data_IF_214273587970
#
_entry.id   IF_214273587970
#
_cell.length_a   1.000
_cell.length_b   1.000
_cell.length_c   1.000
_cell.angle_alpha   90.00
_cell.angle_beta   90.00
_cell.angle_gamma   90.00
#
_symmetry.space_group_name_H-M   'P 1'
#
loop_
_entity.id
_entity.type
_entity.pdbx_description
1 polymer ?
#
# COMPACT_ATOMS: atom_id res chain seq x y z
N UNK A 1 -9.83 -40.67 -10.99
CA UNK A 1 -10.36 -39.14 -10.72
C UNK A 1 -12.17 -38.62 -11.23
N UNK A 2 -12.88 -38.48 -9.97
CA UNK A 2 -14.40 -38.96 -10.75
C UNK A 2 -14.74 -38.03 -11.24
N UNK A 3 -15.77 -38.68 -11.92
CA UNK A 3 -16.18 -37.98 -14.08
C UNK A 3 -16.75 -36.92 -13.71
N UNK A 4 -17.41 -36.04 -12.92
CA UNK A 4 -17.80 -35.17 -12.69
C UNK A 4 -16.31 -33.95 -12.47
N UNK A 5 -15.34 -34.44 -12.16
CA UNK A 5 -13.92 -33.51 -11.56
C UNK A 5 -13.78 -33.40 -13.34
N UNK A 6 -13.67 -34.37 -14.13
CA UNK A 6 -12.92 -34.39 -15.85
C UNK A 6 -13.96 -33.73 -16.76
N UNK A 7 -15.14 -33.43 -16.34
CA UNK A 7 -16.64 -32.36 -16.54
C UNK A 7 -15.85 -31.01 -16.15
N UNK A 8 -15.58 -30.65 -14.70
CA UNK A 8 -15.49 -29.55 -14.29
C UNK A 8 -13.95 -28.85 -15.00
N UNK A 9 -13.02 -29.80 -15.10
CA UNK A 9 -11.78 -29.41 -15.78
C UNK A 9 -11.99 -29.63 -17.44
N UNK A 10 -12.69 -30.00 -17.71
CA UNK A 10 -12.80 -30.03 -19.52
C UNK A 10 -13.69 -28.59 -20.05
N UNK A 11 -14.65 -27.94 -18.97
CA UNK A 11 -15.03 -26.73 -19.05
C UNK A 11 -13.71 -25.52 -19.47
N UNK A 12 -15.01 -24.05 -19.47
CA UNK A 12 -14.13 -23.20 -19.12
C UNK A 12 -13.74 -22.82 -17.92
N UNK A 13 -12.13 -22.83 -17.97
CA UNK A 13 -11.95 -22.84 -16.35
C UNK A 13 -11.41 -21.49 -15.87
N UNK A 14 -11.27 -20.15 -16.39
CA UNK A 14 -11.16 -18.93 -16.72
C UNK A 14 -11.34 -18.39 -14.98
N UNK A 15 -12.06 -18.64 -14.24
CA UNK A 15 -12.29 -18.07 -12.92
C UNK A 15 -11.78 -19.08 -11.84
N UNK A 16 -10.52 -19.82 -12.34
CA UNK A 16 -9.44 -20.46 -11.44
C UNK A 16 -8.65 -20.20 -12.28
N UNK A 17 -8.16 -19.51 -12.94
CA UNK A 17 -6.83 -19.21 -13.48
C UNK A 17 -6.22 -18.19 -12.36
N UNK A 18 -4.46 -18.56 -12.51
CA UNK A 18 -4.28 -17.07 -11.43
C UNK A 18 -4.00 -15.54 -12.16
N UNK A 19 -4.03 -14.92 -11.15
CA UNK A 19 -3.61 -13.61 -11.13
C UNK A 19 -2.40 -13.25 -10.32
N UNK A 20 -1.28 -13.25 -10.86
CA UNK A 20 -0.37 -12.72 -10.34
C UNK A 20 0.18 -11.60 -9.78
N UNK A 21 0.62 -11.11 -8.71
CA UNK A 21 1.46 -9.47 -8.62
C UNK A 21 2.80 -9.64 -9.72
N UNK A 22 2.89 -8.63 -10.34
CA UNK A 22 3.19 -8.45 -11.20
C UNK A 22 4.19 -6.83 -11.07
N UNK A 23 5.07 -7.52 -10.50
CA UNK A 23 6.39 -6.43 -10.39
C UNK A 23 7.01 -5.23 -11.63
N UNK A 24 6.24 -4.74 -11.39
CA UNK A 24 6.90 -3.15 -12.45
C UNK A 24 7.75 -2.41 -11.40
N UNK A 25 9.51 -3.01 -11.50
CA UNK A 25 10.32 -2.49 -10.89
C UNK A 25 11.93 -1.92 -11.85
N UNK A 26 11.25 -1.52 -13.19
CA UNK A 26 12.74 -1.20 -13.82
C UNK A 26 11.95 0.68 -14.61
N UNK A 27 12.61 0.60 -15.87
CA UNK A 27 12.19 1.84 -16.57
C UNK A 27 11.01 0.80 -17.19
N UNK A 28 9.55 1.96 -17.31
CA UNK A 28 8.74 0.83 -18.24
C UNK A 28 8.46 1.25 -19.50
N UNK A 29 8.26 0.06 -20.25
CA UNK A 29 8.38 0.36 -21.71
C UNK A 29 7.08 -0.50 -22.15
N UNK A 30 5.72 0.26 -22.65
CA UNK A 30 4.89 -0.38 -23.07
C UNK A 30 4.70 -1.72 -24.06
N UNK A 31 5.82 -1.65 -25.02
CA UNK A 31 6.12 -2.62 -26.05
C UNK A 31 6.60 -4.32 -25.22
N UNK A 32 7.54 -3.69 -24.05
CA UNK A 32 7.40 -4.63 -23.38
C UNK A 32 6.45 -5.18 -22.50
N UNK A 33 5.82 -4.19 -21.86
CA UNK A 33 4.68 -5.15 -20.80
C UNK A 33 3.61 -5.33 -21.81
N UNK A 34 3.42 -4.88 -23.18
CA UNK A 34 2.45 -5.90 -23.47
C UNK A 34 3.01 -7.34 -24.05
N UNK A 35 4.07 -7.70 -24.39
CA UNK A 35 4.80 -8.63 -24.53
C UNK A 35 4.52 -9.61 -23.72
N UNK A 36 4.77 -8.97 -22.39
CA UNK A 36 4.82 -9.74 -21.30
C UNK A 36 3.13 -10.65 -21.00
N UNK A 37 2.78 -9.55 -21.14
CA UNK A 37 1.04 -9.81 -21.32
C UNK A 37 0.73 -11.04 -22.12
N UNK A 38 0.96 -11.33 -23.10
CA UNK A 38 0.78 -12.37 -24.09
C UNK A 38 1.70 -13.37 -23.83
N UNK A 39 2.90 -13.34 -23.31
CA UNK A 39 3.76 -14.65 -22.33
C UNK A 39 3.03 -14.82 -21.55
N UNK A 40 1.98 -14.71 -20.49
CA UNK A 40 1.02 -14.61 -19.60
C UNK A 40 0.32 -15.43 -20.16
N UNK A 41 -0.75 -15.13 -21.48
CA UNK A 41 -1.77 -15.82 -21.61
C UNK A 41 -1.44 -17.07 -22.58
N UNK A 42 -0.28 -16.91 -23.24
CA UNK A 42 0.34 -18.48 -23.73
C UNK A 42 0.83 -19.47 -22.15
N UNK A 43 1.17 -18.92 -21.09
CA UNK A 43 1.02 -20.03 -20.28
C UNK A 43 0.11 -19.68 -19.67
N UNK A 44 -0.56 -19.65 -19.79
CA UNK A 44 -2.31 -19.73 -19.35
C UNK A 44 -2.70 -19.26 -18.16
N UNK A 45 -2.31 -17.88 -17.66
CA UNK A 45 -2.58 -17.10 -16.93
C UNK A 45 -3.70 -16.38 -17.13
N UNK A 46 -4.89 -16.00 -16.00
CA UNK A 46 -6.09 -15.03 -16.20
C UNK A 46 -5.89 -13.55 -16.24
N UNK A 47 -4.94 -13.02 -15.35
CA UNK A 47 -5.13 -11.78 -15.41
C UNK A 47 -3.63 -11.51 -14.59
N UNK A 48 -3.66 -10.05 -14.26
CA UNK A 48 -2.47 -9.70 -13.85
C UNK A 48 -2.36 -8.51 -12.48
N UNK A 49 -2.24 -8.05 -11.58
CA UNK A 49 -2.03 -7.03 -10.90
C UNK A 49 -0.81 -6.45 -11.20
N UNK A 50 -1.25 -5.25 -11.93
CA UNK A 50 0.21 -4.58 -11.85
C UNK A 50 0.99 -3.46 -10.68
N UNK A 51 1.90 -3.89 -10.35
CA UNK A 51 2.05 -3.60 -9.18
C UNK A 51 3.70 -2.70 -8.64
N UNK A 52 3.86 -1.30 -8.80
CA UNK A 52 5.14 -0.50 -8.66
C UNK A 52 5.73 -1.03 -7.37
N UNK A 53 6.81 -1.73 -7.41
CA UNK A 53 7.97 -2.32 -6.86
C UNK A 53 9.34 -1.45 -6.77
N UNK A 54 9.94 -2.12 -5.70
CA UNK A 54 11.14 -1.65 -5.46
C UNK A 54 12.33 -1.70 -6.49
N UNK A 55 12.96 -0.65 -7.30
CA UNK A 55 13.46 -0.38 -8.59
C UNK A 55 12.69 0.23 -9.65
N UNK A 56 11.59 0.21 -9.66
CA UNK A 56 10.69 1.53 -10.46
C UNK A 56 11.87 2.71 -10.56
N UNK A 57 11.75 3.00 -11.98
CA UNK A 57 12.54 4.19 -12.38
C UNK A 57 12.01 5.49 -12.76
N UNK A 58 10.51 4.75 -13.09
CA UNK A 58 9.69 5.89 -13.99
C UNK A 58 8.62 6.42 -12.69
N UNK A 59 8.48 7.65 -12.88
CA UNK A 59 7.86 8.21 -11.53
C UNK A 59 6.03 7.53 -11.50
N UNK A 60 5.95 6.85 -10.07
CA UNK A 60 4.81 6.44 -10.00
C UNK A 60 3.94 7.17 -9.77
N UNK A 61 2.97 7.24 -10.55
CA UNK A 61 1.60 7.89 -11.03
C UNK A 61 2.22 9.00 -12.41
N UNK A 62 3.05 8.97 -12.60
CA UNK A 62 3.46 10.16 -13.37
C UNK A 62 3.05 9.96 -15.07
N UNK A 63 2.94 10.61 -15.59
CA UNK A 63 2.30 10.23 -17.69
C UNK A 63 2.69 8.66 -17.74
N UNK A 64 4.18 8.91 -17.82
CA UNK A 64 4.95 7.07 -18.44
C UNK A 64 4.32 5.77 -17.47
N UNK A 65 3.55 6.58 -15.99
CA UNK A 65 3.11 4.94 -15.44
C UNK A 65 1.60 4.71 -16.33
N UNK A 66 0.76 6.06 -16.35
CA UNK A 66 -0.07 5.84 -17.10
C UNK A 66 -0.51 5.28 -18.27
N UNK A 67 0.65 5.65 -18.95
CA UNK A 67 0.31 5.59 -20.72
C UNK A 67 0.74 3.78 -20.65
N UNK A 68 1.48 3.45 -19.56
CA UNK A 68 1.71 2.09 -19.44
C UNK A 68 0.38 1.27 -18.74
N UNK A 69 0.15 1.53 -18.01
CA UNK A 69 -1.51 0.90 -17.63
C UNK A 69 -2.34 1.06 -19.17
N UNK A 70 -2.70 2.07 -19.54
CA UNK A 70 -3.35 1.96 -20.85
C UNK A 70 -3.08 1.02 -22.17
N UNK A 71 -2.04 0.97 -22.32
CA UNK A 71 -1.57 0.08 -22.87
C UNK A 71 -2.00 -1.35 -22.49
N UNK A 72 -1.65 -1.71 -21.12
CA UNK A 72 -2.14 -2.63 -20.49
C UNK A 72 -3.52 -2.94 -20.90
N UNK A 73 -4.34 -2.07 -20.05
CA UNK A 73 -5.60 -2.17 -20.51
C UNK A 73 -6.41 -2.70 -21.95
N UNK A 74 -5.92 -1.89 -22.42
CA UNK A 74 -5.86 -2.28 -24.32
C UNK A 74 -5.25 -3.74 -23.98
N UNK A 75 -4.54 -4.03 -23.74
CA UNK A 75 -4.03 -5.60 -24.20
C UNK A 75 -5.00 -6.58 -23.67
N UNK A 76 -5.13 -6.41 -22.18
CA UNK A 76 -6.86 -7.25 -21.32
C UNK A 76 -7.50 -7.60 -22.20
N UNK A 77 -8.16 -6.33 -22.76
CA UNK A 77 -9.43 -6.61 -23.76
C UNK A 77 -8.87 -7.35 -24.55
N UNK A 78 -8.10 -6.96 -25.69
CA UNK A 78 -7.99 -7.94 -26.44
C UNK A 78 -7.51 -9.58 -26.29
N UNK A 79 -6.91 -9.55 -25.09
CA UNK A 79 -6.62 -11.33 -24.80
C UNK A 79 -8.19 -11.56 -23.66
N UNK A 80 -8.61 -10.75 -23.24
CA UNK A 80 -9.77 -11.30 -22.55
C UNK A 80 -9.42 -11.77 -20.74
N UNK A 81 -8.21 -11.03 -20.67
CA UNK A 81 -7.56 -11.61 -19.12
C UNK A 81 -7.81 -10.14 -18.57
N UNK A 82 -8.22 -10.42 -17.29
CA UNK A 82 -8.65 -9.80 -16.09
C UNK A 82 -7.27 -8.71 -15.50
N UNK A 83 -7.62 -7.57 -15.61
CA UNK A 83 -6.27 -6.28 -14.89
C UNK A 83 -6.81 -5.98 -14.06
N UNK A 84 -5.76 -5.51 -13.24
CA UNK A 84 -5.52 -5.36 -11.43
C UNK A 84 -4.76 -4.53 -11.36
N UNK A 85 -5.11 -3.66 -10.30
CA UNK A 85 -3.85 -2.15 -10.19
C UNK A 85 -4.19 -2.34 -8.63
N UNK A 86 -2.75 -1.98 -8.19
CA UNK A 86 -1.73 -2.33 -6.67
C UNK A 86 -1.94 -0.77 -6.81
N UNK A 87 -2.54 0.06 -5.47
CA UNK A 87 -3.31 1.01 -5.19
C UNK A 87 -1.50 2.09 -4.51
N UNK A 88 -1.06 1.25 -4.27
CA UNK A 88 0.37 2.02 -4.16
C UNK A 88 1.60 1.68 -4.83
N UNK A 89 2.77 2.66 -4.10
CA UNK A 89 4.29 1.84 -4.61
C UNK A 89 5.16 1.31 -3.59
N UNK A 90 4.75 0.07 -3.86
CA UNK A 90 4.98 -1.09 -3.04
C UNK A 90 4.32 -1.64 -1.75
N UNK A 91 4.18 -1.69 -0.21
CA UNK A 91 3.07 -1.64 0.75
C UNK A 91 3.90 -1.08 1.89
N UNK A 92 2.97 -0.93 2.93
CA UNK A 92 1.41 -0.78 2.60
C UNK A 92 1.02 0.51 2.00
N UNK A 93 0.11 0.61 1.44
CA UNK A 93 -1.16 1.32 1.03
C UNK A 93 -1.29 2.76 1.87
N UNK A 94 -1.37 4.03 1.61
CA UNK A 94 -1.61 4.88 2.54
C UNK A 94 -1.18 6.48 2.20
N UNK A 95 0.39 6.45 0.94
CA UNK A 95 1.22 7.29 1.56
C UNK A 95 1.76 8.22 0.26
N UNK A 96 1.07 6.94 -0.65
CA UNK A 96 0.81 7.47 -2.09
C UNK A 96 2.54 7.52 -2.88
N UNK A 97 3.47 6.79 -2.96
CA UNK A 97 5.14 6.65 -2.93
C UNK A 97 5.59 7.43 -2.14
N UNK A 98 5.25 7.93 -0.89
CA UNK A 98 5.72 8.60 0.28
C UNK A 98 5.07 10.15 0.02
N UNK A 99 4.18 11.01 -1.08
CA UNK A 99 3.92 11.98 -1.14
C UNK A 99 3.12 12.69 -0.36
N UNK A 100 2.22 12.22 0.20
CA UNK A 100 1.15 12.11 1.49
C UNK A 100 2.17 12.28 3.08
N UNK A 101 3.44 11.91 2.94
CA UNK A 101 4.46 11.95 3.98
C UNK A 101 4.93 13.47 4.34
N UNK A 102 5.15 14.76 2.64
CA UNK A 102 5.03 15.55 2.60
C UNK A 102 4.62 16.62 3.68
N UNK A 103 3.35 16.58 4.26
CA UNK A 103 2.31 16.88 4.91
C UNK A 103 3.14 16.28 6.31
N UNK A 104 3.16 16.93 7.82
CA UNK A 104 3.45 16.49 8.42
C UNK A 104 2.01 15.93 9.56
N UNK A 105 1.11 16.34 9.55
CA UNK A 105 -0.09 16.07 9.97
C UNK A 105 -0.74 15.34 9.58
N UNK A 106 -0.23 14.44 8.62
CA UNK A 106 -0.79 12.90 8.09
C UNK A 106 0.04 12.03 8.69
N UNK A 107 1.35 12.38 8.71
CA UNK A 107 2.15 10.93 9.69
C UNK A 107 1.43 10.45 10.76
N UNK A 108 1.91 9.13 10.45
CA UNK A 108 1.47 8.28 11.61
C UNK A 108 2.28 8.85 13.36
N UNK A 109 1.39 8.71 14.08
CA UNK A 109 2.32 8.97 15.39
C UNK A 109 2.30 7.70 15.72
N UNK A 110 3.45 7.33 17.35
CA UNK A 110 3.87 6.02 17.85
C UNK A 110 4.40 7.03 18.92
N UNK A 111 4.16 5.99 20.02
CA UNK A 111 5.01 5.70 21.55
C UNK A 111 6.13 5.46 21.99
N UNK A 112 7.13 6.13 22.26
CA UNK A 112 8.66 5.61 22.30
C UNK A 112 8.64 5.96 23.94
N UNK A 113 9.34 4.76 24.61
CA UNK A 113 9.25 4.62 26.14
C UNK A 113 10.87 4.48 26.41
N UNK A 114 11.26 5.40 27.57
CA UNK A 114 12.35 4.83 27.96
C UNK A 114 12.30 4.94 29.56
N UNK A 115 13.26 4.44 30.60
CA UNK A 115 13.23 4.31 31.74
C UNK A 115 14.72 5.24 32.48
N UNK A 116 14.77 6.08 33.40
CA UNK A 116 15.61 6.78 33.39
C UNK A 116 15.63 8.06 34.50
N UNK A 117 16.26 9.33 34.30
CA UNK A 117 15.58 10.32 35.20
C UNK A 117 14.65 11.10 34.21
N UNK A 118 13.88 12.21 35.05
CA UNK A 118 12.99 12.52 34.69
C UNK A 118 13.53 13.45 33.80
N UNK A 119 12.20 13.48 32.59
CA UNK A 119 12.17 14.11 30.92
C UNK A 119 11.03 14.73 30.50
N UNK A 120 11.45 16.67 31.31
CA UNK A 120 10.58 17.57 31.13
C UNK A 120 9.93 17.45 29.29
N UNK A 121 10.76 16.97 28.65
CA UNK A 121 10.25 17.04 27.29
C UNK A 121 9.38 15.61 27.17
N UNK A 122 9.23 15.02 27.94
CA UNK A 122 8.19 13.86 27.74
C UNK A 122 6.83 14.18 27.37
N UNK A 123 6.24 12.88 26.72
CA UNK A 123 4.93 13.68 26.37
C UNK A 123 4.04 12.55 28.22
N UNK A 124 4.78 11.72 28.90
CA UNK A 124 4.46 11.72 30.18
C UNK A 124 5.18 10.78 30.41
N UNK A 125 5.25 11.03 31.58
CA UNK A 125 6.31 10.47 33.50
C UNK A 125 5.66 10.21 33.77
N UNK A 126 5.93 8.66 34.59
CA UNK A 126 5.39 8.09 35.65
C UNK A 126 6.63 7.51 36.33
N UNK A 127 6.15 7.49 37.95
CA UNK A 127 7.04 6.93 38.81
C UNK A 127 6.26 5.55 39.43
N UNK A 128 6.96 4.59 39.64
CA UNK A 128 6.36 3.25 40.42
C UNK A 128 5.94 3.56 41.48
N UNK A 129 4.67 3.22 41.86
CA UNK A 129 3.79 3.16 43.03
C UNK A 129 3.68 1.59 43.75
N UNK A 130 4.06 1.30 44.89
CA UNK A 130 3.47 -0.07 45.37
C UNK A 130 2.05 -0.68 45.42
N UNK A 131 1.00 0.70 45.69
CA UNK A 131 0.02 0.21 45.38
C UNK A 131 -0.71 0.27 44.31
N UNK A 132 -0.32 1.29 43.39
CA UNK A 132 -1.14 1.76 42.53
C UNK A 132 -0.64 1.24 41.10
N UNK A 133 0.86 0.72 41.15
CA UNK A 133 1.02 0.76 40.02
C UNK A 133 1.98 1.51 39.20
N UNK A 134 1.49 2.38 38.28
CA UNK A 134 2.30 3.66 37.95
C UNK A 134 1.46 4.70 37.87
N UNK A 135 1.90 5.84 38.68
CA UNK A 135 1.71 7.38 38.55
C UNK A 135 2.13 8.55 38.14
N UNK A 136 1.16 8.56 36.73
CA UNK A 136 1.39 9.86 36.16
C UNK A 136 2.36 10.92 36.62
N UNK A 137 3.46 11.82 36.79
CA UNK A 137 3.93 12.86 37.70
C UNK A 137 4.25 14.09 36.38
N UNK A 138 4.29 15.38 37.03
CA UNK A 138 4.24 16.65 36.17
C UNK A 138 5.41 16.89 36.66
N UNK A 139 6.13 16.82 37.02
CA UNK A 139 7.63 17.31 37.88
C UNK A 139 8.61 16.61 38.41
N UNK A 140 9.53 16.54 38.57
CA UNK A 140 10.75 15.47 39.37
C UNK A 140 10.20 15.66 40.60
N UNK A 141 10.58 14.78 41.35
CA UNK A 141 9.88 14.22 42.83
C UNK A 141 11.46 13.83 43.53
N UNK A 142 11.62 14.39 44.53
CA UNK A 142 12.51 14.36 45.79
C UNK A 142 12.27 12.76 46.30
N UNK A 143 13.69 12.30 46.19
CA UNK A 143 13.50 10.76 46.56
C UNK A 143 13.60 9.84 45.46
N UNK A 144 13.00 10.27 44.50
CA UNK A 144 12.70 9.40 42.61
C UNK A 144 13.80 9.34 42.11
N UNK A 145 14.79 8.38 41.70
CA UNK A 145 15.63 8.37 40.81
C UNK A 145 14.95 7.74 39.28
N UNK A 146 14.41 7.07 39.07
CA UNK A 146 13.81 6.43 37.99
C UNK A 146 12.52 6.87 37.68
N UNK A 147 12.32 7.14 36.21
CA UNK A 147 11.28 7.81 35.76
C UNK A 147 11.36 6.73 34.67
N UNK A 148 9.56 6.51 33.86
CA UNK A 148 8.74 5.71 33.15
C UNK A 148 8.62 6.60 32.35
N UNK A 149 9.21 7.56 31.01
CA UNK A 149 9.59 8.26 30.28
C UNK A 149 8.40 7.88 29.15
N UNK A 150 7.61 8.45 28.56
CA UNK A 150 6.76 7.80 27.58
C UNK A 150 6.62 9.13 26.56
N UNK A 151 7.03 9.14 25.05
CA UNK A 151 7.51 9.95 24.09
C UNK A 151 6.22 9.82 23.06
N UNK A 152 5.96 10.78 22.94
CA UNK A 152 4.84 11.12 21.57
C UNK A 152 5.74 11.61 20.26
N UNK A 153 5.99 10.50 19.29
CA UNK A 153 6.74 10.86 18.35
C UNK A 153 5.97 10.51 16.80
N UNK A 154 6.57 11.40 15.84
CA UNK A 154 5.92 11.17 14.72
C UNK A 154 6.36 10.29 13.57
N UNK A 155 6.09 9.15 13.31
CA UNK A 155 6.83 8.64 12.07
C UNK A 155 7.22 9.41 10.84
N UNK A 156 8.21 9.32 10.17
CA UNK A 156 9.15 9.84 8.99
C UNK A 156 8.79 8.72 8.05
N UNK A 157 8.08 7.26 8.19
CA UNK A 157 7.64 6.81 7.02
C UNK A 157 6.56 6.16 6.70
N UNK A 158 5.62 6.82 8.01
CA UNK A 158 3.93 6.61 7.46
C UNK A 158 3.22 7.23 7.77
N UNK A 159 2.46 6.85 7.09
CA UNK A 159 1.10 7.59 7.70
C UNK A 159 0.04 7.54 8.41
N UNK A 160 -0.38 8.18 9.12
CA UNK A 160 -2.09 7.83 10.00
C UNK A 160 -3.20 7.34 9.01
N UNK A 161 -3.11 6.26 8.75
CA UNK A 161 -4.36 5.51 8.20
C UNK A 161 -5.52 5.75 8.66
N UNK A 162 -5.66 6.55 9.88
CA UNK A 162 -6.87 6.37 11.02
C UNK A 162 -7.60 7.73 10.59
N UNK A 163 -6.54 8.42 10.29
CA UNK A 163 -7.11 9.87 9.90
C UNK A 163 -7.44 10.28 8.30
N UNK A 164 -8.70 10.84 8.61
CA UNK A 164 -9.92 10.71 7.49
C UNK A 164 -9.10 11.70 6.26
N UNK A 165 -8.69 12.74 6.46
CA UNK A 165 -8.03 13.60 5.63
C UNK A 165 -7.07 12.83 4.91
N UNK A 166 -6.12 12.03 5.77
CA UNK A 166 -5.11 10.82 4.88
C UNK A 166 -5.92 10.07 3.78
N UNK A 167 -7.09 9.82 4.52
CA UNK A 167 -8.07 8.51 3.21
C UNK A 167 -8.41 9.58 2.07
N UNK A 168 -8.79 10.33 2.46
CA UNK A 168 -9.40 11.49 1.39
C UNK A 168 -8.89 11.64 0.71
N UNK A 169 -7.05 12.09 1.10
CA UNK A 169 -6.42 12.65 0.09
C UNK A 169 -5.85 11.38 -0.70
N UNK A 170 -5.50 10.28 0.03
CA UNK A 170 -4.93 8.78 -1.13
C UNK A 170 -5.95 8.33 -1.79
N UNK A 171 -7.36 8.43 -1.77
CA UNK A 171 -8.18 8.33 -2.37
C UNK A 171 -8.28 9.38 -3.80
N UNK A 172 -8.17 10.66 -3.56
CA UNK A 172 -7.89 11.39 -4.60
C UNK A 172 -6.72 11.52 -5.28
N UNK A 173 -5.45 11.20 -4.49
CA UNK A 173 -4.16 11.21 -5.58
C UNK A 173 -4.06 9.73 -6.19
N UNK A 174 -4.68 8.73 -5.92
CA UNK A 174 -4.82 7.21 -6.71
C UNK A 174 -6.21 7.24 -7.28
N UNK A 175 -7.01 6.68 -6.32
CA UNK A 175 -8.28 6.07 -7.03
C UNK A 175 -9.17 6.74 -8.34
N UNK A 176 -9.20 8.39 -8.03
CA UNK A 176 -9.72 9.04 -8.71
C UNK A 176 -8.93 9.35 -10.02
N UNK A 177 -7.73 9.47 -9.57
CA UNK A 177 -6.79 9.69 -11.03
C UNK A 177 -7.14 8.57 -11.91
N UNK A 178 -7.19 7.09 -11.28
CA UNK A 178 -7.18 5.70 -12.36
C UNK A 178 -8.92 6.28 -12.93
N UNK A 179 -9.17 6.48 -12.28
CA UNK A 179 -11.09 6.48 -12.61
C UNK A 179 -11.25 7.47 -13.49
N UNK A 180 -10.76 8.99 -13.43
CA UNK A 180 -10.74 10.20 -14.63
C UNK A 180 -10.30 9.66 -15.82
N UNK A 181 -8.87 8.93 -16.25
CA UNK A 181 -8.25 8.49 -16.70
C UNK A 181 -9.09 6.87 -17.76
N UNK A 182 -9.56 5.95 -17.28
CA UNK A 182 -9.47 4.71 -17.40
C UNK A 182 -10.93 4.56 -17.03
N UNK A 183 -12.08 5.11 -16.54
CA UNK A 183 -13.20 4.84 -16.10
C UNK A 183 -14.22 3.89 -17.50
N UNK A 184 -13.88 3.79 -18.35
CA UNK A 184 -14.38 3.28 -19.46
C UNK A 184 -14.28 1.42 -19.55
N UNK A 185 -12.94 1.11 -18.64
CA UNK A 185 -12.01 0.09 -18.28
C UNK A 185 -13.17 -0.78 -17.05
N UNK A 186 -13.47 0.40 -16.37
CA UNK A 186 -13.74 -0.18 -14.85
C UNK A 186 -14.78 -1.01 -15.06
N UNK A 187 -14.59 -2.39 -14.33
CA UNK A 187 -15.70 -3.02 -14.07
C UNK A 187 -15.94 -4.22 -15.44
N UNK A 188 -15.13 -3.73 -16.11
CA UNK A 188 -14.86 -4.21 -16.92
C UNK A 188 -13.34 -5.47 -17.14
N UNK A 189 -12.38 -4.88 -18.26
CA UNK A 189 -11.26 -5.40 -17.93
C UNK A 189 -10.05 -4.99 -16.80
N UNK A 190 -10.68 -3.72 -16.53
CA UNK A 190 -9.92 -3.29 -15.05
C UNK A 190 -11.05 -4.13 -13.87
N UNK A 191 -10.86 -4.54 -13.12
CA UNK A 191 -11.49 -5.61 -12.11
C UNK A 191 -11.06 -5.22 -11.19
N UNK A 192 -10.23 -4.14 -10.26
CA UNK A 192 -9.94 -4.15 -8.71
C UNK A 192 -8.34 -3.58 -9.11
#
# INVERSE_FOLDING_TARGET
>A
MKKELKAALGGELKKYRSIPFWSWNNSLDEAELVKQIDEMKEAGIGGFIMHARTGLKDEYLGEKWFSCVAACLKKARETGMDAWIYDENGWPSGFVGGKLLENESFRARYLEYTAGEFDESAFAAYVKDDKQGFVRVTEKQAGISEYHNVYLRVSPANTDILNPDVTDAFIRETHEKYYERFKEYFGKELAG
#
